data_IF_265389264975
#
_entry.id   IF_265389264975
#
_cell.length_a   1.000
_cell.length_b   1.000
_cell.length_c   1.000
_cell.angle_alpha   90.00
_cell.angle_beta   90.00
_cell.angle_gamma   90.00
#
_symmetry.space_group_name_H-M   'P 1'
#
loop_
_entity.id
_entity.type
_entity.pdbx_description
1 polymer ?
#
# COMPACT_ATOMS: atom_id res chain seq x y z
N UNK A 1 5.67 3.02 -23.73
CA UNK A 1 5.50 3.11 -22.59
C UNK A 1 5.18 2.78 -21.68
N UNK A 2 4.72 1.59 -20.78
CA UNK A 2 3.68 1.48 -19.66
C UNK A 2 4.01 2.67 -18.59
N UNK A 3 2.64 3.34 -17.71
CA UNK A 3 2.80 4.20 -16.62
C UNK A 3 1.75 3.90 -16.06
N UNK A 4 2.09 3.38 -14.33
CA UNK A 4 1.46 2.98 -14.01
C UNK A 4 1.20 3.84 -12.46
N UNK A 5 0.14 4.51 -11.83
CA UNK A 5 -0.07 5.25 -10.50
C UNK A 5 -0.61 5.15 -9.70
N UNK A 6 -0.48 4.87 -8.49
CA UNK A 6 -1.49 4.71 -7.46
C UNK A 6 -1.46 6.34 -6.18
N UNK A 7 -2.71 6.54 -6.42
CA UNK A 7 -2.17 7.91 -5.72
C UNK A 7 -3.43 8.59 -4.28
N UNK A 8 -3.24 8.40 -3.08
CA UNK A 8 -4.20 8.47 -2.25
C UNK A 8 -4.67 9.94 -2.11
N UNK A 9 -5.68 10.14 -1.76
CA UNK A 9 -6.72 11.86 -2.27
C UNK A 9 -5.75 12.85 -0.71
N UNK A 10 -5.41 13.64 -1.41
CA UNK A 10 -4.84 14.50 -0.82
C UNK A 10 -3.07 14.21 -0.89
N UNK A 11 -3.04 13.39 -1.27
CA UNK A 11 -1.29 12.65 -1.43
C UNK A 11 -0.53 12.35 0.31
N UNK A 12 -1.78 12.32 0.78
CA UNK A 12 -1.49 11.34 2.25
C UNK A 12 -0.64 10.63 2.52
N UNK A 13 0.22 10.18 2.90
CA UNK A 13 1.34 9.19 3.31
C UNK A 13 0.80 8.35 4.58
N UNK A 14 0.17 9.03 6.10
CA UNK A 14 -0.19 8.62 7.04
C UNK A 14 -1.81 8.54 7.05
N UNK A 15 -1.79 7.45 8.29
CA UNK A 15 -3.34 7.26 8.34
C UNK A 15 -2.82 6.51 9.97
N UNK A 16 -4.62 7.14 10.64
CA UNK A 16 -4.74 6.32 11.91
C UNK A 16 -5.47 4.96 11.10
N UNK A 17 -5.38 4.02 12.47
CA UNK A 17 -6.10 2.60 12.43
C UNK A 17 -7.54 3.37 11.89
N UNK A 18 -8.47 2.38 11.54
CA UNK A 18 -9.54 2.36 11.72
C UNK A 18 -10.17 3.44 10.54
N UNK A 19 -9.39 4.32 9.63
CA UNK A 19 -9.56 5.54 9.06
C UNK A 19 -9.62 4.84 7.72
N UNK A 20 -10.65 5.29 6.92
CA UNK A 20 -10.41 5.33 5.52
C UNK A 20 -9.77 5.66 4.71
N UNK A 21 -9.19 4.90 3.78
CA UNK A 21 -8.06 5.03 2.65
C UNK A 21 -8.60 5.55 1.42
N UNK A 22 -8.77 6.23 0.47
CA UNK A 22 -9.38 6.39 -0.73
C UNK A 22 -8.21 7.17 -1.60
N UNK A 23 -8.13 6.72 -2.59
CA UNK A 23 -7.46 7.83 -3.56
C UNK A 23 -7.68 7.15 -5.23
N UNK A 24 -7.05 7.30 -5.89
CA UNK A 24 -7.46 6.66 -7.07
C UNK A 24 -5.83 6.01 -7.52
N UNK A 25 -6.08 5.27 -8.70
CA UNK A 25 -5.53 4.56 -9.31
C UNK A 25 -5.62 4.63 -10.73
N UNK A 26 -4.36 4.82 -11.69
CA UNK A 26 -4.64 5.41 -13.23
C UNK A 26 -3.19 4.68 -14.03
N UNK A 27 -3.50 4.11 -15.20
CA UNK A 27 -2.68 3.36 -15.93
C UNK A 27 -2.93 4.25 -17.58
N UNK A 28 -1.72 4.17 -18.14
CA UNK A 28 -1.10 4.49 -19.10
C UNK A 28 -0.68 3.20 -20.25
N UNK A 29 -1.73 2.06 -21.07
CA UNK A 29 -0.39 1.29 -21.44
C UNK A 29 -0.41 1.10 -22.70
N UNK A 30 0.70 0.64 -23.28
CA UNK A 30 1.18 0.18 -24.49
C UNK A 30 -0.28 -0.83 -25.48
N UNK A 31 -0.71 -1.80 -24.47
CA UNK A 31 -1.62 -2.12 -24.99
C UNK A 31 -2.47 -2.50 -24.07
N UNK A 32 -4.14 -3.12 -24.49
CA UNK A 32 -4.77 -3.31 -22.98
C UNK A 32 -4.88 -3.87 -22.02
N UNK A 33 -5.63 -3.74 -20.89
CA UNK A 33 -4.73 -4.54 -19.48
C UNK A 33 -6.04 -5.48 -19.36
N UNK A 34 -5.91 -6.79 -19.08
CA UNK A 34 -6.73 -8.25 -19.28
C UNK A 34 -7.52 -7.29 -17.13
N UNK A 35 -6.63 -7.01 -16.78
CA UNK A 35 -7.27 -6.60 -14.92
C UNK A 35 -6.28 -5.75 -14.75
N UNK A 36 -7.03 -4.84 -13.79
CA UNK A 36 -5.98 -4.13 -12.99
C UNK A 36 -7.08 -3.99 -11.36
N UNK A 37 -5.72 -4.72 -10.78
CA UNK A 37 -5.91 -4.74 -9.17
C UNK A 37 -5.14 -3.86 -8.37
N UNK A 38 -5.89 -3.19 -7.15
CA UNK A 38 -5.38 -2.42 -5.99
C UNK A 38 -5.01 -3.10 -4.58
N UNK A 39 -4.15 -3.38 -4.37
CA UNK A 39 -4.38 -4.05 -2.66
C UNK A 39 -3.56 -2.99 -1.65
N UNK A 40 -4.28 -3.38 -0.74
CA UNK A 40 -3.37 -2.96 0.48
C UNK A 40 -2.92 -4.35 1.22
N UNK A 41 -1.90 -3.83 1.64
CA UNK A 41 -1.02 -5.10 2.43
C UNK A 41 0.09 -4.67 3.27
N UNK A 42 0.74 -5.28 4.11
CA UNK A 42 1.93 -5.24 4.91
C UNK A 42 2.99 -5.90 4.93
N UNK A 43 4.32 -5.79 5.25
CA UNK A 43 4.93 -6.54 4.87
C UNK A 43 6.01 -6.20 6.29
N UNK A 44 6.88 -7.04 6.36
CA UNK A 44 7.94 -7.46 7.46
C UNK A 44 9.54 -7.08 6.66
N UNK A 45 10.24 -6.31 7.19
CA UNK A 45 11.84 -6.42 6.25
C UNK A 45 12.34 -6.03 7.53
N UNK A 46 13.57 -6.69 7.29
CA UNK A 46 14.72 -6.66 8.59
C UNK A 46 15.67 -8.11 8.44
N UNK A 47 15.97 -8.67 9.59
CA UNK A 47 16.73 -9.90 9.02
C UNK A 47 16.18 -11.25 9.32
N UNK A 48 16.64 -12.18 8.25
CA UNK A 48 15.21 -13.43 8.81
C UNK A 48 14.35 -13.42 7.57
N UNK A 49 12.96 -14.07 8.04
CA UNK A 49 12.10 -14.15 7.39
C UNK A 49 11.54 -12.38 7.07
N UNK A 50 10.99 -12.75 5.71
CA UNK A 50 9.81 -11.87 5.15
C UNK A 50 8.23 -12.45 5.14
N UNK A 51 8.11 -12.10 5.70
CA UNK A 51 6.57 -12.00 6.15
C UNK A 51 5.43 -10.91 4.95
N UNK A 52 4.36 -11.27 4.27
CA UNK A 52 3.83 -10.54 3.31
C UNK A 52 2.18 -11.00 3.70
N UNK A 53 1.62 -9.69 4.38
CA UNK A 53 -0.09 -10.34 4.29
C UNK A 53 -0.85 -9.45 3.42
N UNK A 54 -0.95 -9.58 2.59
CA UNK A 54 -2.53 -8.98 1.74
C UNK A 54 -4.06 -8.68 2.46
N UNK A 55 -4.11 -7.61 2.99
CA UNK A 55 -5.46 -7.63 3.80
C UNK A 55 -6.63 -7.43 2.85
N UNK A 56 -6.76 -6.27 1.97
CA UNK A 56 -7.74 -6.36 1.19
C UNK A 56 -7.40 -6.16 -0.07
N UNK A 57 -8.29 -6.81 -0.97
CA UNK A 57 -7.86 -5.99 -2.43
C UNK A 57 -9.07 -5.71 -3.23
N UNK A 58 -9.11 -4.98 -4.25
CA UNK A 58 -10.20 -4.06 -5.24
C UNK A 58 -9.87 -3.98 -6.41
N UNK A 59 -10.49 -4.83 -7.32
CA UNK A 59 -10.32 -5.21 -8.54
C UNK A 59 -11.04 -4.54 -9.62
N UNK A 60 -10.41 -4.21 -10.84
CA UNK A 60 -11.38 -3.45 -11.88
C UNK A 60 -11.56 -4.01 -13.53
N UNK A 61 -12.70 -4.27 -13.90
CA UNK A 61 -12.66 -4.85 -14.80
C UNK A 61 -12.85 -3.65 -16.13
N UNK A 62 -12.72 -4.57 -17.67
CA UNK A 62 -12.25 -3.86 -18.33
C UNK A 62 -11.75 -2.68 -18.38
N UNK A 63 -10.40 -2.96 -17.80
CA UNK A 63 -9.57 -1.44 -17.92
C UNK A 63 -9.25 -1.31 -19.17
N UNK A 64 -9.26 -1.82 -20.35
CA UNK A 64 -8.28 -1.21 -21.21
C UNK A 64 -7.34 -0.75 -21.23
N UNK A 65 -6.85 0.10 -22.26
CA UNK A 65 -5.00 0.81 -21.95
C UNK A 65 -5.25 1.67 -21.38
N UNK A 66 -6.35 2.28 -21.49
CA UNK A 66 -5.53 3.58 -20.35
C UNK A 66 -7.28 4.05 -19.34
N UNK A 67 -6.87 4.04 -18.38
CA UNK A 67 -7.98 4.31 -17.55
C UNK A 67 -8.16 5.00 -16.02
N UNK A 68 -8.55 5.25 -15.61
CA UNK A 68 -8.86 5.98 -13.99
C UNK A 68 -9.58 5.53 -12.99
N UNK A 69 -9.42 4.72 -11.95
CA UNK A 69 -10.26 4.13 -10.97
C UNK A 69 -9.91 4.53 -9.98
N UNK A 70 -11.27 5.20 -9.22
CA UNK A 70 -11.10 5.38 -7.67
C UNK A 70 -11.37 4.21 -6.91
N UNK A 71 -10.16 3.60 -5.57
CA UNK A 71 -10.14 2.68 -4.76
C UNK A 71 -10.58 3.42 -2.88
N UNK A 72 -11.13 2.41 -2.61
CA UNK A 72 -11.60 3.05 -1.18
C UNK A 72 -11.15 1.61 0.02
N UNK A 73 -9.92 2.05 1.00
CA UNK A 73 -10.33 0.77 2.16
C UNK A 73 -10.51 1.13 3.09
N UNK A 74 -11.20 0.34 3.86
CA UNK A 74 -11.02 0.88 5.34
C UNK A 74 -9.87 -0.11 6.07
N UNK A 75 -8.99 1.00 6.59
CA UNK A 75 -8.31 0.32 7.41
C UNK A 75 -8.23 -0.05 8.90
N UNK A 76 -7.44 -1.94 8.96
CA UNK A 76 -7.88 -2.66 10.09
C UNK A 76 -7.14 -2.02 11.97
N UNK A 77 -7.84 -2.45 12.66
CA UNK A 77 -6.89 -1.71 13.90
C UNK A 77 -5.88 -2.15 13.96
N UNK A 78 -4.97 -3.07 13.46
CA UNK A 78 -4.23 -3.25 13.42
C UNK A 78 -3.33 -4.19 12.52
N UNK A 79 -2.17 -4.85 12.23
CA UNK A 79 -1.23 -4.37 12.99
C UNK A 79 -0.55 -2.77 12.70
N UNK A 80 0.18 -1.80 13.28
CA UNK A 80 0.62 -0.41 13.15
C UNK A 80 2.11 -1.12 12.32
N UNK A 81 2.33 0.67 11.69
CA UNK A 81 3.79 0.45 11.38
C UNK A 81 4.54 0.83 12.41
N UNK A 82 5.71 -0.09 11.99
CA UNK A 82 6.64 0.05 13.33
C UNK A 82 7.88 -0.22 12.35
N UNK A 83 9.27 0.72 13.21
CA UNK A 83 10.83 0.43 13.10
C UNK A 83 11.12 0.55 13.93
N UNK A 84 12.35 -0.99 13.53
CA UNK A 84 13.04 -1.39 14.43
C UNK A 84 14.20 -1.63 14.16
N UNK A 85 15.03 -2.54 15.14
CA UNK A 85 16.79 -2.15 15.00
C UNK A 85 16.61 -4.07 13.98
N UNK A 86 16.02 -4.80 14.44
CA UNK A 86 15.99 -6.36 13.48
C UNK A 86 15.21 -6.01 12.78
N UNK A 87 13.82 -5.24 12.84
CA UNK A 87 12.47 -5.58 12.12
C UNK A 87 11.76 -4.26 11.95
N UNK A 88 11.10 -4.13 11.11
CA UNK A 88 10.26 -3.13 10.35
C UNK A 88 9.33 -3.84 9.72
N UNK A 89 7.40 -2.98 10.42
CA UNK A 89 6.63 -3.60 9.49
C UNK A 89 5.90 -2.27 8.73
N UNK A 90 5.61 -2.72 7.62
CA UNK A 90 5.42 -1.69 6.87
C UNK A 90 4.26 -1.69 5.69
N UNK A 91 3.08 -1.19 5.98
CA UNK A 91 1.95 -1.01 5.19
C UNK A 91 2.26 -0.09 3.25
N UNK A 92 1.69 -0.89 2.54
CA UNK A 92 1.43 -0.58 1.47
C UNK A 92 0.54 -0.64 0.60
N UNK A 93 0.59 0.03 -0.56
CA UNK A 93 -0.55 0.20 -1.55
C UNK A 93 -0.36 -0.81 -3.06
N UNK A 94 -0.25 -1.59 -3.53
CA UNK A 94 0.21 -1.62 -4.63
C UNK A 94 -0.71 -1.84 -6.24
N UNK A 95 -0.81 -1.36 -7.24
CA UNK A 95 -1.74 -1.41 -8.39
C UNK A 95 -1.21 -2.72 -9.04
N UNK A 96 -1.47 -3.56 -9.19
CA UNK A 96 -1.11 -4.70 -10.55
C UNK A 96 -1.82 -4.71 -11.71
N UNK A 97 -1.41 -4.64 -12.28
CA UNK A 97 -1.81 -4.81 -14.02
C UNK A 97 -1.59 -6.67 -14.62
N UNK A 98 -2.59 -6.88 -14.80
CA UNK A 98 -2.08 -7.54 -15.92
C UNK A 98 -2.70 -7.69 -17.41
N UNK A 99 -1.86 -8.36 -18.01
CA UNK A 99 -0.88 -9.55 -17.92
C UNK A 99 0.29 -8.47 -17.29
N UNK A 100 1.45 -9.83 -17.32
CA UNK A 100 2.69 -9.71 -16.76
C UNK A 100 3.09 -8.98 -15.27
N UNK A 101 2.35 -8.57 -14.65
CA UNK A 101 2.02 -8.45 -13.55
C UNK A 101 2.84 -6.91 -13.10
N UNK A 102 2.62 -6.11 -14.18
CA UNK A 102 3.40 -4.80 -13.97
C UNK A 102 2.64 -4.00 -12.68
N UNK A 103 3.19 -3.17 -11.85
CA UNK A 103 2.82 -2.92 -10.85
C UNK A 103 3.47 -1.56 -10.22
N UNK A 104 2.91 -0.60 -9.50
CA UNK A 104 3.60 0.33 -8.90
C UNK A 104 3.20 0.42 -7.29
N UNK A 105 4.01 0.91 -6.41
CA UNK A 105 3.99 0.41 -5.06
C UNK A 105 4.31 2.01 -4.33
N UNK A 106 2.96 1.84 -3.31
CA UNK A 106 3.41 3.00 -2.73
C UNK A 106 3.10 2.90 -0.97
N UNK A 107 4.15 3.29 -0.20
CA UNK A 107 4.68 3.09 1.08
C UNK A 107 3.50 3.85 2.03
N UNK A 108 3.08 3.15 2.70
CA UNK A 108 2.23 4.12 4.13
C UNK A 108 2.47 4.21 5.59
N UNK A 109 2.28 4.60 6.44
CA UNK A 109 2.52 4.86 7.71
C UNK A 109 0.80 4.57 8.67
N UNK A 110 0.65 3.52 8.80
CA UNK A 110 -0.64 3.10 9.52
C UNK A 110 -0.54 3.22 11.47
N UNK A 111 -0.50 4.08 11.71
CA UNK A 111 0.10 3.92 13.41
C UNK A 111 -1.12 5.20 14.05
N UNK A 112 -1.53 4.75 15.37
CA UNK A 112 -2.10 6.02 16.24
C UNK A 112 -1.48 7.23 15.82
N UNK A 113 -2.56 8.00 14.98
CA UNK A 113 -2.03 9.65 14.92
C UNK A 113 -1.47 9.49 13.82
N UNK A 114 -1.30 8.82 13.01
CA UNK A 114 -0.57 8.76 11.59
C UNK A 114 1.34 8.82 11.61
N UNK A 115 1.58 8.09 13.51
CA UNK A 115 3.10 8.50 13.37
C UNK A 115 3.99 7.21 13.62
N UNK A 116 4.69 6.42 13.16
CA UNK A 116 4.99 5.39 12.99
C UNK A 116 5.85 5.39 14.27
N UNK A 117 5.58 3.91 14.69
CA UNK A 117 5.91 3.74 16.50
C UNK A 117 7.81 3.32 15.89
N UNK A 118 8.33 4.06 16.68
CA UNK A 118 9.94 3.69 16.47
C UNK A 118 10.56 2.72 18.01
N UNK A 119 10.54 1.30 17.09
CA UNK A 119 11.06 0.66 18.39
C UNK A 119 12.69 0.47 18.31
N UNK A 120 13.79 0.21 19.42
CA UNK A 120 14.85 0.05 19.91
C UNK A 120 15.05 0.97 20.15
N UNK A 121 14.79 2.22 20.37
CA UNK A 121 15.58 3.73 20.06
C UNK A 121 14.63 4.12 21.82
N UNK A 122 13.44 3.74 21.87
CA UNK A 122 13.10 4.38 23.24
C UNK A 122 13.67 3.78 24.08
N UNK A 123 13.34 2.51 24.11
CA UNK A 123 13.71 1.69 25.51
C UNK A 123 14.86 2.34 26.09
N UNK A 124 16.08 3.33 25.34
CA UNK A 124 17.17 3.67 26.11
C UNK A 124 17.55 4.50 26.87
N UNK A 125 15.79 4.55 27.10
CA UNK A 125 15.64 5.67 28.43
C UNK A 125 15.54 5.16 29.51
N UNK A 126 15.64 5.07 29.69
CA UNK A 126 14.91 4.64 31.05
C UNK A 126 15.50 5.19 32.05
#
# INVERSE_FOLDING_TARGET
>A
MDLIEIQPDGNRGAYSPGEVLSGTVSWQLDAPATGVEVRLFWYTRGKGTTDVQVVKAQQFDAPGASGKRPFRFVLPEEPYSFSGKLISLIWALEAVVQPGERSARRELVVAPGGTEILLGTVETKK
#
